data_IF_175467935595
#
_entry.id   IF_175467935595
#
_cell.length_a   1.000
_cell.length_b   1.000
_cell.length_c   1.000
_cell.angle_alpha   90.00
_cell.angle_beta   90.00
_cell.angle_gamma   90.00
#
_symmetry.space_group_name_H-M   'P 1'
#
loop_
_entity.id
_entity.type
_entity.pdbx_description
1 polymer ?
#
# COMPACT_ATOMS: atom_id res chain seq x y z
N UNK A 1 2.97 21.94 -15.51
CA UNK A 1 2.69 20.49 -15.61
C UNK A 1 1.00 20.58 -16.12
N UNK A 2 0.59 21.40 -16.64
CA UNK A 2 -1.10 21.67 -16.51
C UNK A 2 -1.42 20.76 -18.23
N UNK A 3 -0.90 21.21 -19.50
CA UNK A 3 -1.78 21.16 -20.85
C UNK A 3 -1.41 19.62 -20.57
N UNK A 4 -0.49 19.08 -21.06
CA UNK A 4 -0.18 17.63 -21.06
C UNK A 4 -1.01 16.22 -20.00
N UNK A 5 -1.48 17.08 -19.45
CA UNK A 5 -1.99 15.98 -17.89
C UNK A 5 -3.45 15.88 -18.85
N UNK A 6 -3.67 17.41 -18.47
CA UNK A 6 -4.95 17.69 -19.41
C UNK A 6 -5.26 16.41 -20.32
N UNK A 7 -4.62 16.84 -21.36
CA UNK A 7 -4.80 16.10 -23.02
C UNK A 7 -5.10 14.68 -22.89
N UNK A 8 -3.78 13.93 -22.19
CA UNK A 8 -3.99 12.62 -21.82
C UNK A 8 -5.10 12.20 -20.73
N UNK A 9 -5.45 12.98 -19.79
CA UNK A 9 -6.90 12.73 -19.37
C UNK A 9 -7.93 12.72 -19.73
N UNK A 10 -8.04 13.67 -21.04
CA UNK A 10 -8.98 13.91 -21.98
C UNK A 10 -9.28 12.63 -23.09
N UNK A 11 -7.41 11.71 -23.00
CA UNK A 11 -7.92 10.71 -24.26
C UNK A 11 -8.29 9.88 -23.45
N UNK A 12 -7.89 9.32 -22.63
CA UNK A 12 -7.82 8.47 -21.55
C UNK A 12 -9.74 8.33 -21.23
N UNK A 13 -10.24 9.43 -21.11
CA UNK A 13 -11.75 9.48 -21.13
C UNK A 13 -12.18 9.29 -21.95
N UNK A 14 -12.10 9.16 -23.47
CA UNK A 14 -12.08 9.05 -24.77
C UNK A 14 -12.20 7.64 -25.37
N UNK A 15 -10.80 7.02 -24.62
CA UNK A 15 -9.97 5.43 -24.89
C UNK A 15 -11.35 4.72 -23.80
N UNK A 16 -12.03 4.97 -22.56
CA UNK A 16 -12.70 4.36 -21.93
C UNK A 16 -13.89 4.62 -22.14
N UNK A 17 -14.56 5.37 -23.26
CA UNK A 17 -15.87 5.34 -23.72
C UNK A 17 -16.07 4.30 -24.87
N UNK A 18 -14.76 4.36 -25.63
CA UNK A 18 -14.97 3.54 -26.99
C UNK A 18 -14.20 2.23 -26.56
N UNK A 19 -13.59 2.02 -25.83
CA UNK A 19 -13.20 0.74 -25.57
C UNK A 19 -13.93 -0.23 -24.32
N UNK A 20 -14.08 -1.15 -25.08
CA UNK A 20 -14.35 -2.21 -23.95
C UNK A 20 -14.01 -2.58 -22.71
N UNK A 21 -14.68 -3.13 -22.06
CA UNK A 21 -14.49 -3.83 -20.65
C UNK A 21 -13.16 -5.03 -20.98
N UNK A 22 -12.04 -5.00 -20.53
CA UNK A 22 -10.95 -6.24 -20.47
C UNK A 22 -11.81 -7.60 -19.83
N UNK A 23 -12.44 -8.62 -20.37
CA UNK A 23 -12.93 -9.86 -19.98
C UNK A 23 -12.39 -11.18 -19.98
N UNK A 24 -11.36 -10.92 -20.45
CA UNK A 24 -10.32 -11.90 -20.60
C UNK A 24 -8.97 -12.50 -19.90
N UNK A 25 -9.26 -13.43 -18.26
CA UNK A 25 -8.02 -13.35 -17.49
C UNK A 25 -6.63 -13.54 -18.31
N UNK A 26 -6.00 -12.35 -18.07
CA UNK A 26 -4.25 -12.83 -18.18
C UNK A 26 -3.01 -12.15 -17.45
N UNK A 27 -4.11 -12.36 -15.87
CA UNK A 27 -2.59 -11.58 -15.28
C UNK A 27 -1.58 -12.07 -14.94
N UNK A 28 -1.04 -13.18 -14.89
CA UNK A 28 -0.13 -13.84 -14.91
C UNK A 28 1.27 -13.34 -16.13
N UNK A 29 0.69 -13.03 -16.91
CA UNK A 29 1.50 -12.95 -17.85
C UNK A 29 1.42 -11.39 -18.33
N UNK A 30 0.53 -10.58 -18.24
CA UNK A 30 0.80 -8.95 -17.92
C UNK A 30 0.47 -8.02 -16.85
N UNK A 31 -0.03 -8.84 -15.87
CA UNK A 31 0.00 -8.03 -14.65
C UNK A 31 -1.39 -7.02 -14.45
N UNK A 32 -2.03 -7.70 -15.51
CA UNK A 32 -3.73 -6.72 -15.29
C UNK A 32 -4.39 -7.54 -15.18
N UNK A 33 -5.38 -6.92 -14.57
CA UNK A 33 -6.99 -7.15 -13.59
C UNK A 33 -7.76 -7.03 -15.25
N UNK A 34 -8.79 -7.91 -14.86
CA UNK A 34 -10.35 -7.95 -15.34
C UNK A 34 -11.06 -6.96 -14.07
N UNK A 35 -11.98 -6.40 -14.62
CA UNK A 35 -13.36 -5.63 -13.40
C UNK A 35 -13.54 -7.29 -12.45
N UNK A 36 -13.87 -8.24 -13.41
CA UNK A 36 -14.09 -9.35 -12.59
C UNK A 36 -12.83 -10.01 -11.47
N UNK A 37 -12.00 -10.35 -12.08
CA UNK A 37 -10.68 -10.61 -10.89
C UNK A 37 -10.79 -9.40 -9.81
N UNK A 38 -10.61 -8.05 -10.16
CA UNK A 38 -10.39 -7.01 -8.90
C UNK A 38 -11.43 -7.08 -7.55
N UNK A 39 -13.31 -7.27 -8.46
CA UNK A 39 -13.96 -7.71 -7.32
C UNK A 39 -13.74 -9.07 -6.54
N UNK A 40 -13.39 -10.10 -7.05
CA UNK A 40 -13.13 -11.39 -6.35
C UNK A 40 -11.96 -11.04 -5.42
N UNK A 41 -10.85 -10.41 -5.92
CA UNK A 41 -9.56 -10.17 -5.32
C UNK A 41 -9.64 -9.07 -4.49
N UNK A 42 -10.84 -7.99 -4.65
CA UNK A 42 -11.28 -7.03 -3.48
C UNK A 42 -12.29 -8.04 -2.23
N UNK A 43 -12.83 -8.74 -2.83
CA UNK A 43 -13.18 -9.89 -1.53
C UNK A 43 -12.70 -10.44 -0.73
N UNK A 44 -11.50 -11.23 -1.54
CA UNK A 44 -10.73 -11.83 -0.72
C UNK A 44 -10.13 -11.10 0.40
N UNK A 45 -9.53 -9.78 0.01
CA UNK A 45 -8.74 -8.72 1.12
C UNK A 45 -9.65 -8.21 1.85
N UNK A 46 -11.01 -8.11 1.51
CA UNK A 46 -12.07 -7.79 2.91
C UNK A 46 -12.25 -8.79 3.52
N UNK A 47 -12.38 -10.52 3.45
CA UNK A 47 -12.52 -11.06 4.09
C UNK A 47 -11.41 -11.76 5.19
N UNK A 48 -9.75 -11.23 4.33
CA UNK A 48 -8.64 -11.68 5.12
C UNK A 48 -8.25 -10.63 6.22
N UNK A 49 -8.30 -9.46 5.69
CA UNK A 49 -8.48 -7.65 6.33
C UNK A 49 -9.41 -7.18 6.59
N UNK A 50 -10.45 -7.67 7.46
CA UNK A 50 -11.73 -6.69 8.08
C UNK A 50 -11.47 -5.25 7.88
N UNK A 51 -10.32 -4.61 8.06
CA UNK A 51 -9.90 -2.96 8.27
C UNK A 51 -10.40 -2.42 7.02
N UNK A 52 -10.10 -3.32 5.87
CA UNK A 52 -10.67 -3.01 4.75
C UNK A 52 -12.10 -3.26 4.35
N UNK A 53 -12.58 -2.52 3.82
CA UNK A 53 -14.33 -2.73 3.38
C UNK A 53 -14.60 -1.96 2.18
N UNK A 54 -15.71 -2.70 1.18
CA UNK A 54 -16.58 -2.32 -0.03
C UNK A 54 -17.06 -0.35 0.14
N UNK A 55 -16.80 -0.12 -1.03
CA UNK A 55 -17.48 0.90 -0.55
C UNK A 55 -18.40 1.34 -2.19
N UNK A 56 -19.80 1.70 -1.94
CA UNK A 56 -20.27 2.28 -3.31
C UNK A 56 -20.31 3.34 -3.66
N UNK A 57 -20.70 3.67 -4.93
CA UNK A 57 -20.86 4.86 -5.56
C UNK A 57 -21.93 5.04 -6.57
N UNK A 58 -21.94 6.14 -7.02
CA UNK A 58 -23.06 6.55 -8.23
C UNK A 58 -23.29 5.27 -9.31
N UNK A 59 -24.02 5.05 -9.57
CA UNK A 59 -24.15 4.10 -10.50
C UNK A 59 -23.72 4.31 -11.77
N UNK A 60 -23.51 6.26 -12.74
CA UNK A 60 -22.89 6.13 -13.93
C UNK A 60 -21.51 6.41 -13.44
N UNK A 61 -20.65 5.96 -12.13
CA UNK A 61 -19.73 6.44 -11.95
C UNK A 61 -19.07 4.80 -12.36
N UNK A 62 -18.32 4.31 -12.78
CA UNK A 62 -17.65 2.92 -13.71
C UNK A 62 -18.77 1.69 -13.33
N UNK A 63 -19.40 1.87 -14.56
CA UNK A 63 -20.55 1.17 -14.56
C UNK A 63 -20.21 -0.54 -14.77
N UNK A 64 -19.06 -0.79 -15.20
CA UNK A 64 -18.46 -2.13 -15.45
C UNK A 64 -18.33 -2.38 -14.62
N UNK A 65 -18.64 -1.86 -12.74
CA UNK A 65 -18.17 -2.46 -11.35
C UNK A 65 -19.88 -2.76 -11.12
N UNK A 66 -19.86 -3.48 -10.22
CA UNK A 66 -21.29 -3.34 -9.42
C UNK A 66 -21.76 -2.35 -8.27
N UNK A 67 -22.67 -2.27 -8.32
CA UNK A 67 -23.04 -0.46 -7.28
C UNK A 67 -22.64 -0.50 -6.41
N UNK A 68 -22.58 -1.92 -5.07
CA UNK A 68 -22.02 -1.53 -3.83
C UNK A 68 -20.67 -1.99 -3.58
N UNK A 69 -19.63 -2.07 -5.34
CA UNK A 69 -17.59 -2.75 -5.40
C UNK A 69 -17.34 -2.09 -5.84
N UNK A 70 -17.24 -0.34 -5.78
CA UNK A 70 -16.99 0.55 -6.46
C UNK A 70 -15.13 0.99 -6.21
N UNK A 71 -14.95 1.16 -4.96
CA UNK A 71 -14.09 1.07 -4.40
C UNK A 71 -14.22 0.64 -2.68
N UNK A 72 -12.56 -0.32 -2.90
CA UNK A 72 -12.48 -0.64 -1.58
C UNK A 72 -11.57 0.16 -0.62
N UNK A 73 -12.03 0.81 0.88
CA UNK A 73 -11.10 1.52 1.96
C UNK A 73 -10.43 1.09 3.01
N UNK A 74 -9.66 1.49 3.95
CA UNK A 74 -9.34 1.53 4.80
C UNK A 74 -9.23 2.53 5.35
N UNK A 75 -10.12 2.95 6.12
CA UNK A 75 -10.34 4.12 7.01
C UNK A 75 -9.31 4.19 8.36
N UNK A 76 -8.80 5.31 8.70
CA UNK A 76 -7.92 5.14 9.79
C UNK A 76 -6.36 4.45 9.83
N UNK A 77 -5.49 4.35 8.33
CA UNK A 77 -4.44 4.04 8.75
C UNK A 77 -3.50 4.96 9.33
N UNK A 78 -2.58 4.59 10.53
CA UNK A 78 -1.74 5.10 11.10
C UNK A 78 -0.30 4.96 9.98
N UNK A 79 0.17 6.72 10.25
CA UNK A 79 1.59 7.23 9.57
C UNK A 79 2.46 7.63 10.77
N UNK A 80 3.10 7.15 11.53
CA UNK A 80 3.81 7.24 12.60
C UNK A 80 5.27 8.27 12.17
N UNK A 81 5.84 8.15 11.34
CA UNK A 81 7.35 8.73 10.60
C UNK A 81 6.70 9.31 9.20
N UNK A 82 7.71 10.74 9.00
CA UNK A 82 8.36 11.31 7.95
C UNK A 82 8.85 10.66 7.19
N UNK A 83 8.28 10.28 5.77
CA UNK A 83 9.69 9.95 4.58
C UNK A 83 10.94 10.70 4.89
N UNK A 84 11.69 9.85 4.99
CA UNK A 84 13.14 10.57 5.28
C UNK A 84 13.31 11.80 4.15
N UNK A 85 14.18 12.88 4.80
CA UNK A 85 14.27 14.11 3.91
C UNK A 85 15.75 13.36 3.35
N UNK A 86 15.97 12.69 2.14
CA UNK A 86 17.07 12.19 1.79
C UNK A 86 18.07 13.43 2.20
N UNK A 87 19.42 12.84 2.84
CA UNK A 87 20.22 13.31 3.20
C UNK A 87 21.50 12.91 2.10
N UNK A 88 21.80 13.74 0.90
CA UNK A 88 22.45 14.05 -0.10
C UNK A 88 23.49 13.55 0.30
N UNK A 89 23.72 12.23 0.04
CA UNK A 89 25.28 11.28 -0.47
C UNK A 89 25.07 9.86 -0.67
N UNK A 90 25.01 9.10 -1.73
CA UNK A 90 25.40 7.72 -1.34
C UNK A 90 25.10 6.45 -0.66
N UNK A 91 23.82 5.90 -1.00
CA UNK A 91 23.64 4.28 -1.07
C UNK A 91 23.67 4.11 -2.22
N UNK A 92 24.72 2.92 -2.31
CA UNK A 92 24.74 2.41 -4.33
C UNK A 92 23.00 2.12 -4.46
N UNK A 93 22.44 3.33 -5.32
CA UNK A 93 21.36 2.35 -6.19
C UNK A 93 21.96 1.07 -6.57
N UNK A 94 21.78 -0.36 -5.82
CA UNK A 94 21.45 -1.38 -6.45
C UNK A 94 20.49 -1.92 -6.98
N UNK A 95 20.26 -0.95 -8.34
CA UNK A 95 19.17 -1.47 -9.62
C UNK A 95 19.46 -2.93 -9.81
N UNK A 96 17.96 -3.63 -9.79
CA UNK A 96 18.71 -5.19 -9.50
C UNK A 96 18.42 -5.34 -11.38
N UNK A 97 18.84 -6.64 -12.41
CA UNK A 97 19.05 -6.76 -13.55
C UNK A 97 17.45 -6.13 -14.49
N UNK A 98 16.72 -6.24 -13.84
CA UNK A 98 15.34 -5.66 -14.06
C UNK A 98 15.24 -4.13 -14.31
N UNK A 99 15.97 -3.47 -13.87
CA UNK A 99 16.19 -1.82 -13.52
C UNK A 99 14.97 -1.30 -12.65
N UNK A 100 14.60 -2.25 -11.19
CA UNK A 100 14.00 -1.81 -10.31
C UNK A 100 14.71 -0.96 -9.22
N UNK A 101 14.44 -0.21 -8.42
CA UNK A 101 15.39 0.27 -7.27
C UNK A 101 14.97 -0.18 -6.02
N UNK A 102 15.51 -1.31 -5.38
CA UNK A 102 14.83 -1.89 -4.20
C UNK A 102 16.10 -0.83 -3.15
N UNK A 103 14.74 0.07 -2.63
CA UNK A 103 15.38 0.32 -1.58
C UNK A 103 15.71 -0.77 -0.20
N UNK A 104 16.55 -1.24 0.09
CA UNK A 104 16.98 -1.38 1.30
C UNK A 104 17.15 -0.57 1.96
N UNK A 105 16.12 -1.04 3.39
CA UNK A 105 16.16 -0.01 4.61
C UNK A 105 17.45 -0.24 5.61
N UNK A 106 18.07 0.68 6.11
CA UNK A 106 19.21 0.91 6.70
C UNK A 106 18.82 -0.01 7.43
N UNK A 107 19.43 -1.38 8.18
CA UNK A 107 19.34 -2.17 9.10
C UNK A 107 20.18 -1.14 9.90
N UNK A 108 19.14 -0.43 10.84
CA UNK A 108 19.35 0.61 11.92
C UNK A 108 19.55 -0.46 12.95
N UNK A 109 20.90 -1.24 13.27
CA UNK A 109 20.87 -1.87 14.91
C UNK A 109 21.00 -1.03 16.05
N UNK A 110 19.67 -1.56 16.00
CA UNK A 110 19.13 -1.16 17.22
C UNK A 110 19.93 -1.46 18.85
N UNK A 111 20.57 -0.75 19.41
CA UNK A 111 21.83 -1.45 20.50
C UNK A 111 20.82 -1.91 21.14
N UNK A 112 21.36 -3.25 21.37
CA UNK A 112 21.06 -4.40 22.21
C UNK A 112 20.37 -3.86 23.53
N UNK A 113 19.09 -3.71 23.77
CA UNK A 113 18.04 -4.02 25.40
C UNK A 113 18.92 -4.79 26.00
N UNK A 114 19.52 -4.53 27.19
CA UNK A 114 20.29 -5.33 28.20
C UNK A 114 18.61 -5.71 28.89
N UNK A 115 18.69 -6.66 28.36
CA UNK A 115 17.87 -8.10 29.30
C UNK A 115 17.97 -7.59 30.58
N UNK A 116 17.40 -6.76 31.30
CA UNK A 116 17.46 -6.86 33.11
C UNK A 116 16.65 -8.22 32.98
N UNK A 117 17.58 -9.01 34.12
CA UNK A 117 16.94 -10.44 34.47
C UNK A 117 15.72 -9.66 35.14
N UNK A 118 14.96 -11.07 35.24
CA UNK A 118 13.47 -11.71 35.89
C UNK A 118 13.98 -11.84 37.39
N UNK A 119 13.91 -10.15 38.34
CA UNK A 119 13.55 -10.49 39.27
C UNK A 119 13.01 -11.75 39.85
N UNK A 120 12.76 -12.63 40.11
CA UNK A 120 11.85 -13.41 40.69
C UNK A 120 11.64 -12.79 42.37
N UNK A 121 10.25 -12.75 42.51
CA UNK A 121 9.24 -11.96 43.51
C UNK A 121 9.55 -13.06 44.91
N UNK A 122 10.66 -13.01 45.78
CA UNK A 122 10.45 -13.37 47.19
C UNK A 122 9.78 -12.51 47.88
N UNK A 123 8.81 -13.76 48.23
CA UNK A 123 7.50 -13.33 49.31
C UNK A 123 8.49 -13.24 50.74
N UNK A 124 8.56 -12.29 51.47
CA UNK A 124 9.41 -12.13 52.90
C UNK A 124 9.29 -11.41 53.43
N UNK A 125 9.15 -10.67 54.49
CA UNK A 125 9.00 -9.72 55.47
C UNK A 125 9.83 -8.31 55.71
N UNK A 126 9.09 -7.35 55.85
CA UNK A 126 8.84 -6.59 56.79
C UNK A 126 9.43 -4.69 56.49
N UNK A 127 8.62 -3.88 56.88
CA UNK A 127 8.69 -2.54 57.36
C UNK A 127 9.25 -1.74 56.79
N UNK A 128 8.83 -0.59 55.88
CA UNK A 128 8.75 0.79 56.83
C UNK A 128 8.51 1.35 55.01
N UNK A 129 7.76 2.95 55.77
CA UNK A 129 7.21 4.47 54.90
C UNK A 129 7.55 5.21 53.94
N UNK A 130 6.77 5.51 53.16
CA UNK A 130 6.48 6.62 52.45
C UNK A 130 7.46 6.86 51.48
N UNK A 131 6.59 7.36 50.36
CA UNK A 131 6.13 8.79 49.79
C UNK A 131 5.37 8.56 48.42
N UNK A 132 4.77 9.24 48.65
CA UNK A 132 3.81 9.42 47.27
C UNK A 132 4.54 10.09 45.92
N UNK A 133 5.20 9.66 45.11
CA UNK A 133 5.86 10.49 43.99
C UNK A 133 5.00 9.74 42.78
N UNK A 134 3.67 10.48 42.08
CA UNK A 134 3.04 10.83 41.03
C UNK A 134 3.61 10.63 39.81
N UNK A 135 3.42 8.53 39.19
CA UNK A 135 3.95 8.82 37.82
C UNK A 135 3.08 9.82 36.93
N UNK A 136 3.82 10.72 36.79
CA UNK A 136 3.42 11.27 35.75
C UNK A 136 3.45 10.28 33.96
N UNK A 137 2.82 9.63 33.56
CA UNK A 137 3.04 9.05 32.53
C UNK A 137 3.77 10.73 31.45
N UNK A 138 4.63 10.45 30.94
CA UNK A 138 5.66 11.54 29.62
C UNK A 138 4.62 11.17 28.64
N UNK A 139 3.65 11.35 28.16
CA UNK A 139 2.60 11.67 27.13
C UNK A 139 3.94 12.75 26.03
N UNK A 140 4.36 11.81 25.64
CA UNK A 140 5.37 12.10 23.98
C UNK A 140 4.58 12.63 23.30
N UNK A 141 4.67 14.09 22.71
CA UNK A 141 4.20 14.65 21.89
C UNK A 141 3.38 14.18 20.70
N UNK A 142 2.10 13.52 20.80
CA UNK A 142 1.30 12.93 19.59
C UNK A 142 1.26 13.60 18.25
N UNK A 143 2.27 14.78 18.31
CA UNK A 143 2.19 15.88 17.52
C UNK A 143 2.07 15.35 15.63
N UNK A 144 3.11 14.19 15.43
CA UNK A 144 3.39 13.85 14.44
C UNK A 144 2.83 12.86 13.72
N UNK A 145 2.00 12.22 14.70
CA UNK A 145 0.58 11.33 14.19
C UNK A 145 -0.08 11.55 12.82
N UNK A 146 0.00 11.22 11.71
CA UNK A 146 -0.85 11.39 10.91
C UNK A 146 -1.77 10.11 10.51
N UNK A 147 -3.21 10.78 10.17
CA UNK A 147 -4.04 9.33 9.45
C UNK A 147 -4.82 9.32 8.50
N UNK A 148 -4.73 8.14 7.35
CA UNK A 148 -5.19 8.07 6.39
C UNK A 148 -6.13 7.25 6.09
N UNK A 149 -7.29 7.97 4.89
CA UNK A 149 -8.01 7.11 4.67
C UNK A 149 -7.50 6.96 3.27
N UNK A 150 -7.16 5.28 3.12
CA UNK A 150 -6.72 4.61 1.78
C UNK A 150 -7.68 4.12 0.94
N UNK A 151 -7.65 4.35 -0.62
CA UNK A 151 -8.82 3.65 -1.27
C UNK A 151 -7.89 3.09 -2.39
N UNK A 152 -8.52 1.97 -2.88
CA UNK A 152 -8.26 1.17 -3.75
C UNK A 152 -9.67 1.35 -5.06
N UNK A 153 -8.91 1.93 -6.20
CA UNK A 153 -9.98 1.67 -7.43
C UNK A 153 -9.40 1.48 -8.48
N UNK A 154 -10.70 0.11 -9.26
CA UNK A 154 -9.73 -0.12 -10.60
C UNK A 154 -9.83 1.19 -11.59
N UNK A 155 -8.91 1.21 -12.42
CA UNK A 155 -8.32 1.69 -13.28
C UNK A 155 -8.32 1.15 -14.62
N UNK A 156 -9.86 1.85 -15.52
CA UNK A 156 -9.88 1.20 -16.58
C UNK A 156 -9.37 1.35 -17.71
N UNK A 157 -8.57 2.11 -17.63
CA UNK A 157 -7.42 2.07 -19.16
C UNK A 157 -6.14 1.87 -18.58
N UNK A 158 -5.47 1.43 -17.53
CA UNK A 158 -4.39 0.39 -17.19
C UNK A 158 -4.64 -1.02 -17.24
N UNK A 159 -6.10 -1.19 -16.23
CA UNK A 159 -6.29 -2.27 -16.22
C UNK A 159 -5.80 -2.78 -14.94
N UNK A 160 -5.54 -1.88 -14.03
CA UNK A 160 -4.63 -2.28 -12.88
C UNK A 160 -5.70 -1.80 -11.65
N UNK A 161 -5.40 -1.70 -10.13
CA UNK A 161 -5.92 -1.24 -9.33
C UNK A 161 -4.61 0.43 -9.30
N UNK A 162 -5.49 1.19 -8.41
CA UNK A 162 -5.38 2.32 -8.31
C UNK A 162 -5.23 3.19 -6.69
N UNK A 163 -4.36 3.39 -6.55
CA UNK A 163 -4.18 3.35 -4.88
C UNK A 163 -4.55 5.51 -4.73
N UNK A 164 -5.67 5.65 -3.93
CA UNK A 164 -5.69 7.47 -3.72
C UNK A 164 -5.58 7.21 -2.23
N UNK A 165 -5.20 8.46 -1.71
CA UNK A 165 -4.71 8.94 0.19
C UNK A 165 -5.21 10.22 0.32
N UNK A 166 -6.01 10.05 1.52
CA UNK A 166 -6.73 11.61 1.78
C UNK A 166 -6.13 11.11 3.43
N UNK A 167 -5.74 12.24 3.55
CA UNK A 167 -4.55 12.42 5.15
C UNK A 167 -5.55 13.51 5.83
N UNK A 168 -5.48 13.34 7.05
CA UNK A 168 -6.09 13.93 8.38
C UNK A 168 -4.90 14.01 9.34
N UNK A 169 -4.99 14.78 10.48
CA UNK A 169 -4.59 15.36 11.55
C UNK A 169 -4.86 13.59 12.55
N UNK A 170 -4.03 14.07 13.50
CA UNK A 170 -4.00 12.72 14.18
C UNK A 170 -5.51 12.41 15.10
N UNK A 171 -6.55 13.28 15.00
CA UNK A 171 -7.99 13.69 15.25
C UNK A 171 -9.00 12.82 14.38
N UNK A 172 -8.08 12.35 12.84
CA UNK A 172 -9.29 11.33 12.16
C UNK A 172 -10.36 13.09 11.30
N UNK A 173 -10.45 13.75 11.71
CA UNK A 173 -11.09 14.76 11.19
C UNK A 173 -10.62 16.07 10.63
N UNK A 174 -9.82 16.81 10.48
CA UNK A 174 -8.89 17.53 10.39
C UNK A 174 -8.42 17.39 9.14
N UNK A 175 -8.54 17.80 8.00
CA UNK A 175 -8.00 16.85 6.46
C UNK A 175 -6.47 17.63 6.68
N UNK A 176 -5.15 16.83 6.11
CA UNK A 176 -4.26 17.80 5.94
C UNK A 176 -4.13 18.19 4.39
N UNK A 177 -3.56 19.18 4.32
CA UNK A 177 -3.06 20.19 3.42
C UNK A 177 -2.07 19.19 2.25
N UNK A 178 -2.15 19.16 1.21
CA UNK A 178 -1.54 18.88 -0.12
C UNK A 178 0.10 18.59 0.19
N UNK A 179 0.45 19.82 0.64
CA UNK A 179 2.05 19.72 1.34
C UNK A 179 2.56 18.91 1.93
N UNK A 180 1.31 18.76 3.24
CA UNK A 180 1.61 18.17 4.59
C UNK A 180 1.64 16.69 4.12
N UNK A 181 0.70 16.55 3.13
CA UNK A 181 0.77 14.67 2.63
C UNK A 181 2.04 14.23 1.70
N UNK A 182 2.72 15.54 1.16
CA UNK A 182 4.30 15.36 0.22
C UNK A 182 5.30 15.16 1.82
N UNK A 183 5.18 15.34 2.90
CA UNK A 183 5.79 14.89 3.82
C UNK A 183 5.85 13.05 4.34
N UNK A 184 5.08 12.77 3.72
CA UNK A 184 4.75 11.10 4.45
C UNK A 184 5.49 10.44 3.16
N UNK A 185 5.33 10.91 1.80
CA UNK A 185 5.79 10.19 0.57
C UNK A 185 7.39 10.56 0.38
N UNK A 186 8.07 9.97 -0.17
CA UNK A 186 9.76 10.08 -0.66
C UNK A 186 10.00 10.86 -1.84
N UNK A 187 10.65 12.20 -1.46
CA UNK A 187 11.05 12.69 -2.69
C UNK A 187 11.25 12.20 -3.62
N UNK A 188 11.27 11.29 -3.75
CA UNK A 188 12.22 10.67 -4.94
C UNK A 188 10.88 10.03 -6.10
N UNK A 189 9.66 9.75 -5.70
CA UNK A 189 8.57 9.19 -5.62
C UNK A 189 7.61 10.49 -6.38
N UNK A 190 8.05 11.70 -6.32
CA UNK A 190 6.86 12.89 -6.47
C UNK A 190 7.15 13.18 -8.12
N UNK A 191 6.09 13.10 -8.92
CA UNK A 191 5.87 13.51 -10.01
C UNK A 191 6.22 12.64 -10.69
N UNK A 192 7.27 11.50 -10.29
CA UNK A 192 7.14 10.06 -11.37
C UNK A 192 5.92 9.32 -10.55
N UNK A 193 5.86 8.65 -9.58
CA UNK A 193 4.43 7.97 -9.26
C UNK A 193 3.54 8.51 -8.71
N UNK A 194 4.04 9.80 -8.10
CA UNK A 194 2.52 10.02 -7.15
C UNK A 194 2.17 11.65 -7.80
N UNK A 195 1.02 11.58 -7.81
CA UNK A 195 0.22 13.23 -8.41
C UNK A 195 -0.61 13.69 -7.35
N UNK A 196 -1.59 14.53 -7.91
CA UNK A 196 -2.86 15.00 -6.88
C UNK A 196 -4.05 14.81 -8.36
N UNK A 197 -4.81 13.80 -8.12
CA UNK A 197 -5.80 13.45 -8.52
C UNK A 197 -7.36 13.92 -8.11
N UNK A 198 -8.30 13.81 -8.95
CA UNK A 198 -9.47 13.90 -7.96
C UNK A 198 -9.92 12.47 -7.83
N UNK A 199 -10.50 12.20 -7.21
CA UNK A 199 -10.94 10.68 -6.46
C UNK A 199 -12.28 10.20 -7.59
N UNK A 200 -12.33 9.19 -8.34
CA UNK A 200 -13.15 9.00 -9.28
C UNK A 200 -14.46 8.86 -8.50
N UNK A 201 -14.80 8.55 -7.26
CA UNK A 201 -16.08 8.06 -6.57
C UNK A 201 -16.36 9.62 -5.72
N UNK A 202 -15.30 9.81 -5.03
CA UNK A 202 -15.75 11.18 -4.23
C UNK A 202 -15.70 12.86 -4.85
N UNK A 203 -14.95 12.74 -5.94
CA UNK A 203 -14.48 14.00 -6.64
C UNK A 203 -13.76 14.92 -6.12
N UNK A 204 -12.89 14.48 -4.49
CA UNK A 204 -12.26 15.16 -3.72
C UNK A 204 -10.73 15.23 -4.33
N UNK A 205 -10.21 16.10 -4.59
CA UNK A 205 -8.49 16.46 -5.07
C UNK A 205 -7.70 15.53 -3.83
N UNK A 206 -6.85 14.57 -3.81
CA UNK A 206 -6.28 13.79 -3.34
C UNK A 206 -5.03 12.96 -3.75
N UNK A 207 -4.06 12.60 -2.87
CA UNK A 207 -2.80 12.00 -3.16
C UNK A 207 -2.90 11.01 -4.03
N UNK A 208 -2.74 10.21 -4.98
CA UNK A 208 -3.06 8.91 -5.94
C UNK A 208 -1.88 8.78 -6.72
N UNK A 209 -1.67 7.43 -6.35
CA UNK A 209 -0.70 6.55 -6.92
C UNK A 209 -0.72 6.30 -8.23
N UNK A 210 -0.06 6.97 -9.29
CA UNK A 210 -0.45 6.67 -10.96
C UNK A 210 0.30 5.46 -11.42
N UNK A 211 -1.12 4.69 -12.05
CA UNK A 211 -0.94 3.05 -12.28
C UNK A 211 0.26 3.09 -13.30
N UNK A 212 0.92 4.18 -14.06
CA UNK A 212 0.98 3.57 -15.82
C UNK A 212 2.75 2.71 -15.24
N UNK A 213 3.44 2.19 -13.91
CA UNK A 213 4.17 1.40 -14.23
C UNK A 213 3.17 -0.37 -13.32
N UNK A 214 1.80 0.31 -12.73
CA UNK A 214 1.89 -1.35 -11.90
C UNK A 214 1.73 -2.33 -12.56
N UNK A 215 1.20 -2.83 -13.81
CA UNK A 215 1.27 -4.05 -14.44
C UNK A 215 2.67 -4.47 -14.78
N UNK A 216 3.92 -3.47 -15.29
CA UNK A 216 5.06 -3.90 -15.36
C UNK A 216 5.32 -4.15 -13.86
N UNK A 217 5.24 -3.88 -12.82
CA UNK A 217 5.78 -3.96 -11.65
C UNK A 217 5.01 -5.57 -10.80
N UNK A 218 3.45 -5.70 -11.01
CA UNK A 218 2.80 -6.57 -10.75
C UNK A 218 3.73 -8.19 -11.60
N UNK A 219 3.99 -7.79 -12.77
CA UNK A 219 4.20 -9.15 -13.50
C UNK A 219 5.73 -9.26 -13.24
N UNK A 220 6.61 -8.73 -12.88
CA UNK A 220 7.59 -8.46 -12.27
C UNK A 220 8.32 -9.61 -10.96
N UNK A 221 7.02 -8.78 -10.21
CA UNK A 221 6.64 -9.94 -8.89
C UNK A 221 6.07 -11.28 -8.97
N UNK A 222 5.35 -11.48 -9.91
CA UNK A 222 5.10 -12.61 -10.06
C UNK A 222 6.18 -13.93 -10.94
N UNK A 223 7.04 -13.46 -11.88
CA UNK A 223 8.01 -13.87 -12.39
C UNK A 223 8.96 -14.56 -11.51
N UNK A 224 8.87 -13.29 -10.57
CA UNK A 224 10.13 -13.82 -9.15
C UNK A 224 9.59 -14.73 -8.27
N UNK A 225 7.79 -14.88 -8.59
CA UNK A 225 7.57 -16.00 -7.36
C UNK A 225 7.63 -17.10 -8.26
N UNK A 226 7.37 -17.13 -9.78
CA UNK A 226 7.53 -18.30 -10.34
C UNK A 226 9.15 -18.89 -10.65
N UNK A 227 9.94 -18.01 -10.44
CA UNK A 227 11.32 -18.76 -10.62
C UNK A 227 11.89 -19.33 -8.74
N UNK A 228 11.26 -18.81 -7.67
CA UNK A 228 11.18 -19.43 -6.65
C UNK A 228 10.54 -20.31 -6.36
N UNK A 229 9.48 -20.79 -7.16
CA UNK A 229 8.70 -21.95 -7.14
C UNK A 229 9.43 -23.19 -7.97
N UNK A 230 10.09 -22.57 -9.12
CA UNK A 230 10.61 -23.80 -9.99
C UNK A 230 11.67 -24.15 -9.13
N UNK A 231 12.58 -23.20 -8.54
CA UNK A 231 13.99 -23.53 -7.97
C UNK A 231 14.07 -24.14 -6.66
N UNK A 232 12.67 -24.18 -5.78
CA UNK A 232 12.16 -25.20 -5.00
C UNK A 232 12.10 -26.63 -4.98
N UNK A 233 11.15 -26.73 -6.58
CA UNK A 233 10.36 -28.07 -7.04
C UNK A 233 11.59 -28.33 -8.52
N UNK A 234 12.47 -27.57 -8.44
CA UNK A 234 13.45 -27.82 -9.54
C UNK A 234 13.83 -29.80 -9.51
N UNK A 235 13.67 -30.47 -8.76
CA UNK A 235 14.69 -31.87 -8.31
C UNK A 235 12.62 -32.56 -8.60
N UNK A 236 11.57 -31.89 -8.47
CA UNK A 236 10.19 -32.89 -8.56
C UNK A 236 9.71 -33.23 -10.16
N UNK A 237 10.11 -34.21 -10.57
CA UNK A 237 9.08 -34.46 -11.73
C UNK A 237 8.02 -34.31 -12.15
N UNK A 238 7.10 -34.31 -10.90
CA UNK A 238 5.81 -33.76 -10.81
C UNK A 238 5.33 -32.99 -10.59
N UNK A 239 6.08 -31.58 -9.94
CA UNK A 239 5.73 -30.87 -10.05
C UNK A 239 4.66 -29.89 -10.82
N UNK A 240 3.38 -29.42 -10.14
CA UNK A 240 2.32 -28.78 -11.19
C UNK A 240 2.99 -27.16 -11.81
N UNK A 241 2.99 -26.58 -12.58
CA UNK A 241 3.04 -25.21 -13.03
C UNK A 241 2.92 -24.43 -12.08
N UNK A 242 3.55 -23.54 -11.67
CA UNK A 242 3.06 -22.36 -11.20
C UNK A 242 1.88 -21.77 -11.65
N UNK A 243 1.19 -21.29 -10.60
CA UNK A 243 -0.27 -20.76 -11.01
C UNK A 243 -0.66 -19.80 -10.01
N UNK A 244 -0.51 -18.69 -10.39
CA UNK A 244 -0.81 -17.34 -8.98
C UNK A 244 -2.41 -17.61 -8.86
N UNK A 245 -3.15 -17.47 -7.96
CA UNK A 245 -4.35 -17.70 -7.48
C UNK A 245 -4.71 -15.78 -7.54
N UNK A 246 -5.37 -15.43 -8.87
CA UNK A 246 -6.06 -13.84 -8.70
C UNK A 246 -6.33 -13.30 -7.53
N UNK A 247 -7.33 -14.17 -7.12
CA UNK A 247 -7.93 -13.44 -6.10
C UNK A 247 -6.94 -13.22 -4.80
N UNK A 248 -5.71 -13.27 -5.02
CA UNK A 248 -4.83 -12.74 -4.60
C UNK A 248 -4.19 -11.37 -4.39
N UNK A 249 -4.51 -11.00 -5.89
CA UNK A 249 -3.95 -10.04 -6.59
C UNK A 249 -3.57 -8.79 -5.97
N UNK A 250 -4.98 -8.03 -5.02
CA UNK A 250 -5.03 -7.18 -4.63
C UNK A 250 -3.85 -7.38 -3.19
N UNK A 251 -3.48 -8.31 -2.69
CA UNK A 251 -2.67 -8.69 -1.54
C UNK A 251 -1.27 -8.50 -2.01
N UNK A 252 -1.15 -8.60 -3.02
CA UNK A 252 0.27 -8.31 -3.86
C UNK A 252 0.27 -7.35 -4.27
N UNK A 253 -0.67 -6.65 -5.00
CA UNK A 253 -0.57 -5.05 -4.85
C UNK A 253 -0.54 -3.80 -3.84
N UNK A 254 -0.79 -4.21 -2.57
CA UNK A 254 -0.28 -3.80 -1.26
C UNK A 254 1.09 -3.84 -0.84
N UNK A 255 1.56 -5.44 -1.03
CA UNK A 255 2.94 -5.45 -0.65
C UNK A 255 3.86 -4.52 -1.83
N UNK A 256 3.49 -4.23 -3.07
CA UNK A 256 4.07 -3.59 -4.09
C UNK A 256 4.08 -2.04 -3.47
N UNK A 257 2.46 -1.65 -3.08
CA UNK A 257 2.72 -0.27 -2.44
C UNK A 257 3.38 0.04 -0.98
N UNK A 258 3.55 -0.46 -0.21
CA UNK A 258 4.21 -0.82 0.78
C UNK A 258 6.19 -0.59 0.17
N UNK A 259 6.44 -0.77 -0.61
CA UNK A 259 7.68 -0.26 -1.27
C UNK A 259 7.83 1.23 -1.88
N UNK A 260 6.90 1.60 -2.44
CA UNK A 260 6.55 2.98 -2.52
C UNK A 260 6.36 4.15 -1.26
N UNK A 261 5.30 3.66 -0.55
CA UNK A 261 4.84 4.19 0.49
C UNK A 261 5.11 3.92 2.17
N UNK A 262 6.34 3.41 2.78
CA UNK A 262 6.79 2.60 3.57
C UNK A 262 6.12 3.34 5.60
N UNK A 263 6.04 4.44 4.59
CA UNK A 263 5.28 5.12 6.37
C UNK A 263 4.17 5.02 6.86
N UNK A 264 3.17 4.97 5.30
CA UNK A 264 1.86 4.38 6.00
C UNK A 264 1.46 2.62 6.50
N UNK A 265 0.62 2.81 7.87
CA UNK A 265 0.68 1.40 7.77
C UNK A 265 -0.58 0.72 6.92
N UNK A 266 -0.59 -0.18 6.00
CA UNK A 266 -2.04 -0.57 5.31
C UNK A 266 -2.37 -1.90 5.93
N UNK A 267 -1.87 -2.18 7.41
CA UNK A 267 -1.97 -3.62 7.67
C UNK A 267 -2.18 -4.75 6.17
N UNK A 268 -0.67 -5.32 5.51
CA UNK A 268 -0.61 -6.15 5.05
C UNK A 268 -0.21 -7.19 5.92
N UNK A 269 -1.32 -8.27 6.37
CA UNK A 269 -1.37 -9.34 6.99
C UNK A 269 0.08 -10.25 7.12
N UNK A 270 0.70 -10.47 7.95
CA UNK A 270 2.05 -11.07 7.91
C UNK A 270 1.83 -12.42 7.51
N UNK A 271 0.99 -12.83 7.24
CA UNK A 271 0.87 -14.26 6.79
C UNK A 271 0.94 -14.56 5.14
N UNK A 272 1.21 -13.15 4.52
CA UNK A 272 1.73 -13.52 2.63
C UNK A 272 3.18 -13.32 2.84
N UNK A 273 3.52 -14.60 3.21
CA UNK A 273 5.42 -14.67 2.74
C UNK A 273 5.16 -15.13 0.72
N UNK A 274 5.70 -14.19 0.23
CA UNK A 274 6.10 -14.43 -1.30
C UNK A 274 6.86 -15.43 -0.85
N UNK A 275 6.60 -17.16 -1.02
CA UNK A 275 7.41 -18.37 -1.78
C UNK A 275 8.28 -17.79 -2.48
#
# INVERSE_FOLDING_TARGET
MSLRRSLYEGFKNVHNKLHNVKTTSDFQTTGRLTPREFVEAGDELVQKNPVWQWVGGPEAVQDYLPKGKKCIVYRGAPCTERAPVDQANSSPEAVDEDGFVITEAPQVVLPAAVIEEEKVLTWDDDDSESDEASVAATATDNSSLRIYDVYIVYDKYYQTPRMYLVGYASDHVTPLTTDQMKEDVYRSNYGKTVTIDPHPVLSIPCISIHPCRHAETMRSLLHRMQENYDRENANDDNAEPFVFPTHLALLLFLKFISTVLPTIQYDVSSGFYLI
#
